data_IF_786743286637
#
_entry.id   IF_786743286637
#
_cell.length_a   1.000
_cell.length_b   1.000
_cell.length_c   1.000
_cell.angle_alpha   90.00
_cell.angle_beta   90.00
_cell.angle_gamma   90.00
#
_symmetry.space_group_name_H-M   'P 1'
#
loop_
_entity.id
_entity.type
_entity.pdbx_description
1 polymer ?
#
# COMPACT_ATOMS: atom_id res chain seq x y z
N UNK A 1 4.93 -22.46 7.19
CA UNK A 1 6.05 -21.60 7.11
C UNK A 1 5.63 -19.86 6.84
N UNK A 2 5.76 -19.25 7.78
CA UNK A 2 5.39 -17.65 8.05
C UNK A 2 5.25 -17.17 6.52
N UNK A 3 4.46 -16.19 5.89
CA UNK A 3 4.79 -15.03 4.39
C UNK A 3 5.82 -14.46 5.12
N UNK A 4 6.52 -13.71 4.09
CA UNK A 4 6.94 -12.78 3.79
C UNK A 4 6.40 -11.65 4.66
N UNK A 5 6.79 -10.81 5.06
CA UNK A 5 6.28 -9.31 5.75
C UNK A 5 6.95 -8.06 5.11
N UNK A 6 5.73 -7.16 4.57
CA UNK A 6 6.02 -5.96 4.63
C UNK A 6 5.25 -4.77 4.90
N UNK A 7 5.80 -3.70 4.44
CA UNK A 7 4.93 -2.34 4.71
C UNK A 7 4.92 -1.75 4.23
N UNK A 8 3.73 -0.50 4.65
CA UNK A 8 3.19 0.72 3.78
C UNK A 8 2.84 1.75 4.39
N UNK A 9 3.03 3.02 4.37
CA UNK A 9 2.72 3.91 4.51
C UNK A 9 1.72 4.84 3.48
N UNK A 10 0.99 5.60 3.96
CA UNK A 10 0.24 6.72 3.27
C UNK A 10 -0.01 7.73 4.16
N UNK A 11 0.78 8.88 3.52
CA UNK A 11 1.39 10.11 4.03
C UNK A 11 0.11 10.92 3.85
N UNK A 12 -0.90 11.57 4.14
CA UNK A 12 -1.88 12.42 4.37
C UNK A 12 -1.88 13.71 4.60
N UNK A 13 -1.66 14.80 3.59
CA UNK A 13 -1.63 16.66 3.87
C UNK A 13 -3.19 17.20 3.41
N UNK A 14 -3.38 18.16 4.42
CA UNK A 14 -4.60 18.67 3.81
C UNK A 14 -4.18 19.50 2.86
N UNK A 15 -4.86 20.06 1.78
CA UNK A 15 -4.42 21.08 0.88
C UNK A 15 -5.90 21.70 0.64
N UNK A 16 -6.00 22.36 -0.45
CA UNK A 16 -6.90 23.53 -0.42
C UNK A 16 -8.52 22.42 -1.17
N UNK A 17 -8.06 21.64 -2.09
CA UNK A 17 -9.29 20.66 -2.68
C UNK A 17 -9.74 19.46 -2.04
N UNK A 18 -9.34 19.33 -0.64
CA UNK A 18 -9.32 18.33 0.55
C UNK A 18 -8.04 18.08 0.48
N UNK A 19 -7.65 16.26 1.32
CA UNK A 19 -6.46 15.74 1.27
C UNK A 19 -6.05 15.10 0.09
N UNK A 20 -4.22 15.49 0.29
CA UNK A 20 -3.85 14.46 -0.64
C UNK A 20 -3.03 13.26 -0.02
N UNK A 21 -2.76 12.37 -0.47
CA UNK A 21 -1.92 11.14 0.07
C UNK A 21 -0.43 10.95 -1.09
N UNK A 22 0.56 10.80 -0.61
CA UNK A 22 1.75 10.74 -0.98
C UNK A 22 1.68 8.82 -1.43
N UNK A 23 1.87 8.74 -2.92
CA UNK A 23 2.12 7.87 -3.80
C UNK A 23 3.60 8.01 -4.79
N UNK A 24 4.02 7.08 -4.97
CA UNK A 24 5.26 6.79 -5.52
C UNK A 24 5.06 5.98 -6.75
N UNK A 25 5.79 6.55 -7.67
CA UNK A 25 5.81 4.77 -8.92
C UNK A 25 6.92 4.37 -8.46
N UNK A 26 6.88 2.98 -8.65
CA UNK A 26 8.15 2.32 -8.29
C UNK A 26 8.81 1.83 -9.48
N UNK A 27 9.70 1.85 -9.24
CA UNK A 27 10.76 1.95 -10.04
C UNK A 27 11.68 0.78 -10.51
N UNK A 28 11.68 0.16 -9.41
CA UNK A 28 12.73 -1.35 -8.96
C UNK A 28 11.32 -2.44 -8.55
N UNK A 29 11.67 -3.39 -9.16
CA UNK A 29 11.20 -4.85 -8.39
C UNK A 29 9.82 -5.18 -8.35
N UNK A 30 9.45 -5.74 -7.22
CA UNK A 30 7.73 -5.85 -7.06
C UNK A 30 6.81 -4.78 -7.19
N UNK A 31 6.07 -4.83 -8.50
CA UNK A 31 5.15 -3.75 -8.64
C UNK A 31 5.95 -2.67 -9.46
N UNK A 32 6.68 -3.03 -10.36
CA UNK A 32 7.40 -1.75 -10.74
C UNK A 32 6.38 -0.96 -11.91
N UNK A 33 6.61 -0.46 -12.17
CA UNK A 33 5.36 0.88 -13.29
C UNK A 33 4.01 1.17 -11.99
N UNK A 34 4.06 0.31 -11.02
CA UNK A 34 2.65 0.71 -10.68
C UNK A 34 3.07 2.08 -9.26
N UNK A 35 1.73 2.96 -9.06
CA UNK A 35 1.97 3.80 -8.08
C UNK A 35 1.85 2.74 -7.09
N UNK A 36 2.64 3.35 -5.65
CA UNK A 36 2.59 2.57 -4.33
C UNK A 36 2.60 3.65 -3.40
N UNK A 37 2.05 3.25 -1.77
CA UNK A 37 2.90 4.05 -0.98
C UNK A 37 4.09 3.89 -0.63
N UNK A 38 5.18 4.81 0.13
CA UNK A 38 6.05 4.64 0.51
C UNK A 38 6.19 3.15 1.69
N UNK A 39 7.08 2.32 1.67
CA UNK A 39 7.61 0.90 2.13
C UNK A 39 7.86 0.05 1.59
N UNK A 40 8.53 -0.90 2.59
CA UNK A 40 8.98 -2.13 2.09
C UNK A 40 9.21 -3.27 2.57
N UNK A 41 10.35 -4.12 3.01
CA UNK A 41 10.52 -5.45 3.94
C UNK A 41 10.75 -5.14 5.29
N UNK A 42 10.25 -5.57 6.33
CA UNK A 42 10.34 -5.62 7.54
C UNK A 42 11.63 -6.77 7.79
N UNK A 43 12.71 -6.25 7.91
CA UNK A 43 13.75 -7.13 8.24
C UNK A 43 14.06 -7.62 9.36
N UNK A 44 14.90 -8.80 10.00
CA UNK A 44 14.71 -9.54 10.84
C UNK A 44 15.20 -8.97 12.53
N UNK A 45 13.88 -8.95 13.37
CA UNK A 45 13.87 -8.18 14.44
C UNK A 45 13.28 -6.74 14.21
N UNK A 46 12.82 -6.19 13.10
CA UNK A 46 12.11 -4.96 13.23
C UNK A 46 10.76 -5.29 13.79
N UNK A 47 10.01 -4.75 14.25
CA UNK A 47 9.10 -4.60 13.72
C UNK A 47 8.05 -3.86 13.13
N UNK A 48 6.70 -3.89 12.39
CA UNK A 48 6.35 -3.03 11.48
C UNK A 48 6.65 -1.69 11.71
N UNK A 49 6.39 -0.97 12.86
CA UNK A 49 6.63 0.14 13.06
C UNK A 49 8.06 0.67 12.68
N UNK A 50 9.07 0.06 13.41
CA UNK A 50 10.27 0.21 12.78
C UNK A 50 10.84 0.23 11.44
N UNK A 51 9.97 -0.84 10.64
CA UNK A 51 10.47 -1.07 9.08
C UNK A 51 9.75 -0.16 8.78
N UNK A 52 8.98 0.49 8.71
CA UNK A 52 8.00 1.83 8.17
C UNK A 52 8.57 2.81 8.23
N UNK A 53 9.29 3.47 9.40
CA UNK A 53 10.04 4.50 9.57
C UNK A 53 11.14 4.74 9.05
N UNK A 54 12.07 3.43 8.77
CA UNK A 54 13.56 3.57 7.68
C UNK A 54 12.91 3.45 6.55
N UNK A 55 12.00 2.72 5.94
CA UNK A 55 11.43 2.57 4.79
C UNK A 55 10.86 4.11 4.01
N UNK A 56 10.54 4.45 4.90
CA UNK A 56 9.55 5.97 4.02
C UNK A 56 10.90 6.87 4.33
N UNK A 57 11.80 6.91 5.47
CA UNK A 57 12.96 7.97 5.30
C UNK A 57 13.96 7.22 4.15
N UNK A 58 14.21 6.12 3.61
CA UNK A 58 15.49 5.84 2.98
C UNK A 58 14.23 6.13 1.63
N UNK A 59 13.29 5.89 1.04
CA UNK A 59 12.68 5.93 -0.25
C UNK A 59 12.07 7.52 -0.51
N UNK A 60 11.95 8.54 0.45
CA UNK A 60 11.30 9.76 0.03
C UNK A 60 11.71 10.90 1.17
N UNK A 61 13.39 10.49 1.98
CA UNK A 61 13.99 11.20 3.05
C UNK A 61 12.73 12.71 3.91
N UNK A 62 11.12 11.31 4.10
CA UNK A 62 10.52 11.91 4.98
C UNK A 62 10.47 11.36 6.25
N UNK A 63 10.89 11.98 7.67
CA UNK A 63 11.27 11.57 8.91
C UNK A 63 9.54 11.32 9.24
N UNK A 64 8.87 10.24 9.35
CA UNK A 64 7.48 10.12 9.91
C UNK A 64 7.48 10.66 11.77
N UNK A 65 6.47 11.19 12.04
CA UNK A 65 5.69 11.73 13.25
C UNK A 65 5.07 10.15 13.54
N UNK A 66 3.69 10.78 14.07
CA UNK A 66 2.57 9.81 14.37
C UNK A 66 2.21 8.76 13.58
N UNK A 67 2.30 7.58 13.32
CA UNK A 67 2.03 6.49 12.69
C UNK A 67 0.58 5.83 13.78
N UNK A 68 -0.59 5.55 12.24
CA UNK A 68 -1.64 4.66 13.16
C UNK A 68 -1.70 3.29 12.37
N UNK A 69 -1.51 2.43 12.62
CA UNK A 69 -2.08 0.97 11.71
C UNK A 69 -3.29 0.79 11.20
N UNK A 70 -3.71 0.70 10.06
CA UNK A 70 -5.26 1.14 9.27
C UNK A 70 -5.41 -0.16 9.09
N UNK A 71 -4.43 -1.32 8.57
CA UNK A 71 -4.67 -2.21 7.58
C UNK A 71 -3.83 -3.90 8.13
N UNK A 72 -4.11 -4.48 7.84
CA UNK A 72 -3.49 -6.07 7.92
C UNK A 72 -4.13 -6.47 6.69
N UNK A 73 -3.16 -6.57 5.52
CA UNK A 73 -3.14 -7.46 3.98
C UNK A 73 -2.85 -8.87 3.69
N UNK A 74 -3.29 -9.78 3.01
CA UNK A 74 -2.88 -10.66 2.77
C UNK A 74 -2.62 -10.85 1.13
N UNK A 75 -1.37 -11.48 0.84
CA UNK A 75 -1.27 -11.38 -0.79
C UNK A 75 -1.10 -12.87 -1.08
N UNK A 76 -2.31 -13.51 -1.37
CA UNK A 76 -1.86 -15.36 -2.11
C UNK A 76 -1.54 -14.79 -3.26
N UNK A 77 -0.16 -15.43 -4.02
CA UNK A 77 0.21 -15.59 -5.16
C UNK A 77 0.24 -17.25 -5.78
N UNK A 78 -0.78 -17.65 -6.04
CA UNK A 78 -0.90 -19.23 -6.45
C UNK A 78 -0.11 -19.33 -7.40
N UNK A 79 0.16 -18.89 -8.33
CA UNK A 79 0.79 -19.28 -9.34
C UNK A 79 2.09 -18.67 -9.47
N UNK A 80 2.32 -18.21 -8.27
CA UNK A 80 3.86 -17.36 -8.01
C UNK A 80 4.46 -17.56 -6.57
N UNK A 81 4.21 -18.34 -5.49
CA UNK A 81 4.23 -18.24 -4.53
C UNK A 81 5.13 -17.37 -4.07
N UNK A 82 6.35 -17.93 -4.28
CA UNK A 82 7.47 -16.64 -3.45
C UNK A 82 7.42 -15.03 -3.89
N UNK A 83 6.09 -14.67 -4.51
CA UNK A 83 5.32 -13.32 -4.52
C UNK A 83 4.59 -12.86 -3.38
N UNK A 84 3.71 -14.23 -2.55
CA UNK A 84 3.09 -14.27 -1.27
C UNK A 84 3.42 -13.57 -0.03
N UNK A 85 2.91 -12.75 0.08
CA UNK A 85 3.42 -11.34 0.96
C UNK A 85 2.06 -11.56 1.91
N UNK A 86 2.16 -11.04 3.35
CA UNK A 86 1.86 -10.14 4.54
C UNK A 86 1.89 -8.61 4.45
N UNK A 87 1.22 -7.53 4.30
CA UNK A 87 1.54 -6.26 4.61
C UNK A 87 0.32 -5.40 5.49
N UNK A 88 1.51 -4.58 6.18
CA UNK A 88 0.85 -3.99 7.26
C UNK A 88 0.97 -2.67 6.83
N UNK A 89 -0.64 -1.76 7.06
CA UNK A 89 -0.96 -0.41 6.53
C UNK A 89 -0.92 0.57 7.27
N UNK A 90 0.49 1.35 6.81
CA UNK A 90 0.22 2.59 8.20
C UNK A 90 -0.75 4.00 7.27
N UNK A 91 -1.10 5.12 8.64
CA UNK A 91 -1.45 6.14 7.93
C UNK A 91 -0.60 7.24 8.53
N UNK A 92 -0.17 8.14 8.34
CA UNK A 92 0.39 9.51 8.86
C UNK A 92 0.42 10.51 8.39
N UNK A 93 0.18 11.73 9.10
CA UNK A 93 -0.38 12.93 9.10
C UNK A 93 0.64 14.15 9.53
N UNK A 94 1.85 13.80 9.90
CA UNK A 94 2.28 14.11 10.91
C UNK A 94 4.14 14.16 9.81
N UNK A 95 4.98 14.88 9.91
CA UNK A 95 6.04 14.01 9.00
C UNK A 95 7.23 15.67 9.09
N UNK A 96 8.80 15.35 8.77
CA UNK A 96 9.37 16.54 9.07
C UNK A 96 9.85 16.10 7.54
N UNK A 97 10.92 17.36 6.70
CA UNK A 97 11.19 17.19 5.55
C UNK A 97 10.10 17.66 4.53
N UNK A 98 10.55 17.40 3.10
CA UNK A 98 10.24 17.09 2.06
C UNK A 98 10.55 16.17 0.85
N UNK A 99 9.36 16.01 0.38
CA UNK A 99 9.44 14.49 -0.16
C UNK A 99 10.27 14.48 -1.65
N UNK A 100 11.78 13.41 -2.03
CA UNK A 100 12.08 13.40 -2.71
C UNK A 100 12.40 11.92 -3.35
N UNK A 101 12.57 12.45 -4.73
CA UNK A 101 12.87 10.94 -5.42
C UNK A 101 14.41 10.15 -4.89
N UNK A 102 13.91 8.91 -4.73
CA UNK A 102 15.34 8.05 -4.80
C UNK A 102 15.42 7.25 -5.73
N UNK A 103 16.49 6.00 -5.67
CA UNK A 103 16.76 5.12 -6.89
C UNK A 103 15.33 4.05 -7.22
N UNK A 104 14.25 4.00 -5.86
CA UNK A 104 13.56 3.01 -6.17
C UNK A 104 12.02 3.59 -6.23
N UNK A 105 11.87 4.90 -5.72
CA UNK A 105 10.41 5.74 -5.76
C UNK A 105 10.87 6.65 -5.91
N UNK A 106 9.64 7.37 -7.35
CA UNK A 106 9.19 8.67 -7.65
C UNK A 106 8.43 9.15 -7.01
N UNK A 107 8.02 9.87 -5.66
CA UNK A 107 6.91 10.30 -5.31
C UNK A 107 5.75 11.25 -5.42
N UNK A 108 4.80 11.60 -5.49
CA UNK A 108 4.03 12.70 -6.08
C UNK A 108 2.56 12.86 -5.11
N UNK A 109 2.29 13.77 -5.09
CA UNK A 109 1.04 13.88 -4.24
C UNK A 109 -0.35 13.72 -5.40
N UNK A 110 -1.18 13.10 -4.80
CA UNK A 110 -2.76 12.68 -5.12
C UNK A 110 -3.95 12.98 -4.92
N UNK A 111 -4.31 13.64 -4.99
CA UNK A 111 -6.11 13.90 -4.35
C UNK A 111 -6.76 12.93 -4.05
N UNK A 112 -6.96 12.81 -2.51
CA UNK A 112 -7.74 11.63 -1.89
C UNK A 112 -8.63 11.05 -2.96
N UNK A 113 -9.91 12.17 -2.97
CA UNK A 113 -10.93 12.20 -3.20
C UNK A 113 -10.73 11.27 -5.04
N UNK A 114 -9.80 11.51 -5.40
CA UNK A 114 -9.66 10.80 -7.22
C UNK A 114 -8.18 9.90 -7.33
N UNK A 115 -7.60 9.70 -6.05
CA UNK A 115 -6.77 8.48 -5.94
C UNK A 115 -6.75 7.82 -7.55
N UNK A 116 -5.66 7.30 -8.08
CA UNK A 116 -5.58 6.66 -9.60
C UNK A 116 -4.99 5.40 -9.40
N UNK A 117 -6.32 4.83 -8.56
CA UNK A 117 -6.50 2.75 -8.07
C UNK A 117 -6.49 2.08 -9.38
N UNK A 118 -6.34 2.49 -10.83
CA UNK A 118 -6.28 2.18 -11.96
C UNK A 118 -5.12 1.68 -12.01
N UNK A 119 -3.44 2.72 -11.66
CA UNK A 119 -2.53 2.48 -11.86
C UNK A 119 -1.76 2.02 -10.68
N UNK A 120 -2.54 1.67 -9.44
CA UNK A 120 -1.62 0.70 -8.48
C UNK A 120 -2.47 -0.68 -8.61
N UNK A 121 -2.12 -1.23 -7.28
CA UNK A 121 -1.96 -2.87 -7.48
C UNK A 121 -3.50 -3.05 -7.85
N UNK A 122 -4.33 -4.06 -7.99
CA UNK A 122 -5.58 -4.34 -8.28
C UNK A 122 -6.42 -4.57 -7.44
N UNK A 123 -5.93 -4.73 -6.03
CA UNK A 123 -6.44 -4.51 -4.94
C UNK A 123 -7.07 -3.50 -3.97
N UNK A 124 -6.04 -2.27 -4.58
CA UNK A 124 -6.11 -1.12 -4.22
C UNK A 124 -7.72 -0.73 -4.37
N UNK A 125 -7.83 -0.98 -5.25
CA UNK A 125 -9.68 -0.28 -5.61
C UNK A 125 -10.48 -0.68 -4.29
N UNK A 126 -10.55 -1.63 -3.90
CA UNK A 126 -11.43 -2.22 -2.90
C UNK A 126 -10.84 -1.60 -1.65
N UNK A 127 -9.74 -1.21 -0.91
CA UNK A 127 -9.82 -1.05 0.46
C UNK A 127 -9.08 0.11 0.32
N UNK A 128 -8.30 0.92 -0.45
CA UNK A 128 -7.61 2.06 -0.02
C UNK A 128 -8.37 3.70 0.45
N UNK A 129 -9.32 3.89 -0.06
CA UNK A 129 -10.31 4.40 0.11
C UNK A 129 -10.65 4.32 1.46
N UNK A 130 -10.83 3.24 1.85
CA UNK A 130 -11.38 2.88 3.51
C UNK A 130 -10.24 3.28 4.59
N UNK A 131 -8.88 2.55 4.11
CA UNK A 131 -7.88 2.93 5.03
C UNK A 131 -7.47 4.57 5.22
N UNK A 132 -7.42 5.27 3.78
CA UNK A 132 -7.57 6.78 3.92
C UNK A 132 -8.48 7.27 4.97
N UNK A 133 -9.54 7.10 4.58
CA UNK A 133 -10.47 7.29 5.53
C UNK A 133 -10.59 6.97 7.32
N UNK A 134 -9.73 6.70 7.35
CA UNK A 134 -9.55 5.90 9.02
C UNK A 134 -10.07 4.50 9.38
N UNK A 135 -10.76 3.98 8.58
CA UNK A 135 -10.84 2.64 8.81
C UNK A 135 -10.08 1.67 8.66
N UNK A 136 -10.08 0.69 9.63
CA UNK A 136 -9.16 -0.31 9.92
C UNK A 136 -9.47 -1.35 8.96
N UNK A 137 -8.65 -2.10 8.07
CA UNK A 137 -9.20 -2.98 7.27
C UNK A 137 -7.71 -3.97 7.47
N UNK A 138 -8.94 -5.75 7.33
CA UNK A 138 -8.46 -6.80 7.15
C UNK A 138 -8.95 -7.79 6.27
N UNK A 139 -7.61 -7.73 5.29
CA UNK A 139 -8.53 -8.77 4.29
C UNK A 139 -7.63 -9.60 3.54
N UNK A 140 -7.85 -10.74 3.01
CA UNK A 140 -7.03 -11.06 1.79
C UNK A 140 -7.18 -11.46 0.70
N UNK A 141 -6.28 -10.33 -0.50
CA UNK A 141 -6.81 -10.69 -2.03
C UNK A 141 -5.45 -11.33 -2.71
N UNK A 142 -6.08 -12.79 -2.98
CA UNK A 142 -5.54 -13.40 -4.39
C UNK A 142 -5.18 -12.97 -5.41
N UNK A 143 -4.00 -13.14 -6.09
CA UNK A 143 -3.85 -12.85 -7.44
C UNK A 143 -4.33 -13.66 -8.30
N UNK A 144 -4.56 -13.87 -9.44
CA UNK A 144 -4.93 -14.93 -10.63
C UNK A 144 -3.95 -14.87 -11.19
N UNK A 145 -3.50 -15.97 -12.23
CA UNK A 145 -2.92 -16.37 -13.14
C UNK A 145 -1.67 -15.39 -13.70
N UNK A 146 -2.65 -14.11 -14.51
CA UNK A 146 -1.78 -13.01 -14.83
C UNK A 146 -1.45 -11.96 -13.59
N UNK A 147 -0.75 -12.75 -12.37
CA UNK A 147 0.00 -12.05 -11.41
C UNK A 147 -0.43 -10.96 -11.12
N UNK A 148 -1.83 -10.03 -11.57
CA UNK A 148 -1.87 -8.33 -11.72
C UNK A 148 -3.43 -8.25 -11.07
N UNK A 149 -4.14 -8.84 -11.82
CA UNK A 149 -5.94 -9.01 -10.96
C UNK A 149 -6.14 -9.55 -9.97
N UNK A 150 -7.05 -9.66 -9.13
CA UNK A 150 -7.41 -10.23 -8.10
C UNK A 150 -8.54 -11.13 -8.56
N UNK A 151 -8.27 -12.19 -8.01
CA UNK A 151 -9.13 -13.97 -8.63
C UNK A 151 -10.24 -13.89 -7.19
N UNK A 152 -9.31 -13.59 -6.23
CA UNK A 152 -10.82 -13.53 -4.86
C UNK A 152 -9.90 -12.70 -3.90
N UNK A 153 -10.89 -12.40 -2.63
CA UNK A 153 -10.96 -11.79 -1.71
C UNK A 153 -12.08 -12.23 -0.73
N UNK A 154 -12.13 -11.71 0.47
CA UNK A 154 -12.46 -11.91 1.97
C UNK A 154 -13.22 -10.50 1.97
N UNK A 155 -12.70 -9.67 1.04
CA UNK A 155 -12.91 -7.87 1.47
C UNK A 155 -14.39 -8.18 1.13
N UNK A 156 -15.39 -7.23 1.69
CA UNK A 156 -16.83 -7.05 1.55
C UNK A 156 -17.16 -6.84 0.36
N UNK A 157 -16.06 -5.73 -0.45
CA UNK A 157 -16.59 -5.23 -1.62
C UNK A 157 -16.03 -5.55 -2.79
N UNK A 158 -15.36 -6.97 -2.11
CA UNK A 158 -15.37 -7.68 -3.81
C UNK A 158 -16.04 -8.71 -4.45
N UNK A 159 -16.87 -9.02 -3.56
CA UNK A 159 -18.15 -9.78 -3.34
C UNK A 159 -19.49 -8.96 -4.26
N UNK A 160 -19.47 -8.12 -4.25
CA UNK A 160 -20.56 -6.75 -4.92
C UNK A 160 -20.13 -6.37 -6.54
N UNK A 161 -19.05 -6.49 -6.84
CA UNK A 161 -17.90 -6.43 -8.00
C UNK A 161 -17.77 -8.04 -8.71
N UNK A 162 -17.87 -8.98 -8.13
CA UNK A 162 -17.75 -10.09 -8.77
C UNK A 162 -19.13 -10.27 -9.92
N UNK A 163 -18.77 -10.83 -10.78
CA UNK A 163 -19.43 -11.07 -11.91
C UNK A 163 -20.29 -12.01 -11.56
N UNK A 164 -21.38 -11.96 -10.86
CA UNK A 164 -22.74 -13.08 -11.14
C UNK A 164 -22.89 -13.89 -12.01
N UNK A 165 -21.64 -14.91 -12.25
CA UNK A 165 -22.05 -16.46 -13.16
C UNK A 165 -23.76 -16.40 -13.26
N UNK A 166 -24.39 -16.67 -14.04
CA UNK A 166 -25.71 -16.93 -14.32
C UNK A 166 -26.15 -18.40 -13.84
#
# INVERSE_FOLDING_TARGET
>A
MSLPEVCVCYLLRAAPGGDEVLLGRKKFGLGEGNLVGPGGKIERAETPELAIRREVEEETSLVLGGIELVGELTYPFPFKPAWSQKSWVFVCREWEGEATESDELAPEWYPVADIPTARMWDDARYWVRDALAGRFVKATFEFGADLRTVSASDHPAFAITAPRHP
#
